data_IF_558579261131
#
_entry.id   IF_558579261131
#
_cell.length_a   1.000
_cell.length_b   1.000
_cell.length_c   1.000
_cell.angle_alpha   90.00
_cell.angle_beta   90.00
_cell.angle_gamma   90.00
#
_symmetry.space_group_name_H-M   'P 1'
#
loop_
_entity.id
_entity.type
_entity.pdbx_description
1 polymer ?
#
# COMPACT_ATOMS: atom_id res chain seq x y z
N UNK A 1 12.36 -5.12 -42.94
CA UNK A 1 11.71 -3.44 -42.36
C UNK A 1 11.70 -4.20 -40.88
N UNK A 2 12.61 -3.69 -40.12
CA UNK A 2 12.70 -4.01 -38.73
C UNK A 2 11.81 -2.84 -37.96
N UNK A 3 10.98 -2.79 -37.63
CA UNK A 3 10.14 -2.08 -37.15
C UNK A 3 10.99 -1.61 -35.41
N UNK A 4 11.29 -0.38 -35.24
CA UNK A 4 12.41 0.03 -34.20
C UNK A 4 11.47 0.52 -33.02
N UNK A 5 12.38 -0.47 -32.26
CA UNK A 5 11.69 -0.45 -30.82
C UNK A 5 11.71 1.10 -30.07
N UNK A 6 10.93 1.56 -29.57
CA UNK A 6 10.69 3.43 -28.98
C UNK A 6 11.13 2.96 -27.83
N UNK A 7 12.57 2.87 -27.19
CA UNK A 7 12.93 3.07 -26.09
C UNK A 7 12.02 4.42 -25.26
N UNK A 8 11.31 3.60 -24.34
CA UNK A 8 10.35 5.03 -23.46
C UNK A 8 11.75 5.65 -22.46
N UNK A 9 11.97 6.95 -22.96
CA UNK A 9 12.55 7.43 -21.70
C UNK A 9 12.83 7.40 -20.87
N UNK A 10 13.45 7.29 -19.88
CA UNK A 10 12.93 7.49 -18.18
C UNK A 10 12.68 8.96 -17.83
N UNK A 11 11.47 8.76 -16.95
CA UNK A 11 10.96 10.15 -16.75
C UNK A 11 11.98 10.46 -16.14
N UNK A 12 12.47 11.88 -15.64
CA UNK A 12 13.15 12.29 -14.31
C UNK A 12 12.20 11.90 -12.94
N UNK A 13 13.28 11.64 -12.46
CA UNK A 13 13.06 10.85 -11.12
C UNK A 13 11.80 11.49 -10.24
N UNK A 14 10.59 11.87 -10.35
CA UNK A 14 9.59 12.40 -9.82
C UNK A 14 10.39 12.98 -7.92
N UNK A 15 10.00 14.35 -7.80
CA UNK A 15 10.51 14.47 -6.01
C UNK A 15 9.92 13.52 -5.36
N UNK A 16 10.64 13.12 -4.53
CA UNK A 16 9.93 12.30 -3.71
C UNK A 16 8.48 11.85 -2.75
N UNK A 17 8.18 12.92 -2.95
CA UNK A 17 6.25 13.34 -2.80
C UNK A 17 5.63 12.61 -3.40
N UNK A 18 5.75 12.59 -5.21
CA UNK A 18 5.23 11.69 -5.99
C UNK A 18 5.09 10.08 -6.26
N UNK A 19 6.72 9.83 -5.73
CA UNK A 19 6.78 8.43 -5.50
C UNK A 19 5.90 7.88 -4.22
N UNK A 20 6.01 8.00 -3.60
CA UNK A 20 5.20 8.05 -2.30
C UNK A 20 3.30 8.17 -2.95
N UNK A 21 3.05 9.07 -3.26
CA UNK A 21 1.78 9.23 -4.40
C UNK A 21 1.38 7.98 -5.03
N UNK A 22 2.20 7.92 -5.86
CA UNK A 22 2.34 6.63 -7.08
C UNK A 22 1.92 5.48 -6.49
N UNK A 23 2.77 5.38 -5.40
CA UNK A 23 2.36 4.06 -4.55
C UNK A 23 1.20 3.92 -4.05
N UNK A 24 0.90 5.05 -3.12
CA UNK A 24 -0.40 5.20 -2.78
C UNK A 24 -1.42 4.68 -3.89
N UNK A 25 -1.54 5.51 -4.86
CA UNK A 25 -2.86 5.49 -6.02
C UNK A 25 -2.72 3.84 -6.45
N UNK A 26 -1.39 2.80 -6.12
CA UNK A 26 -1.71 1.55 -6.48
C UNK A 26 -3.19 0.62 -6.02
N UNK A 27 -3.93 -0.11 -7.15
CA UNK A 27 -5.14 -0.79 -6.42
C UNK A 27 -4.65 -1.82 -5.04
N UNK A 28 -5.08 -1.42 -4.50
CA UNK A 28 -5.28 -2.27 -2.35
C UNK A 28 -3.89 -1.48 -2.03
N UNK A 29 -3.62 -0.97 -2.19
CA UNK A 29 -2.26 -0.37 -1.42
C UNK A 29 -2.86 0.21 -0.31
N UNK A 30 -3.82 1.24 -0.16
CA UNK A 30 -3.89 2.74 0.90
C UNK A 30 -5.19 1.33 1.86
N UNK A 31 -5.98 0.05 1.37
CA UNK A 31 -6.57 -0.92 2.35
C UNK A 31 -5.34 -1.31 2.74
N UNK A 32 -4.28 -2.24 2.25
CA UNK A 32 -3.11 -3.08 2.95
C UNK A 32 -2.50 -2.37 4.42
N UNK A 33 -2.62 -0.58 4.23
CA UNK A 33 -2.19 0.11 5.41
C UNK A 33 -2.62 0.51 6.17
N UNK A 34 -4.23 0.83 6.10
CA UNK A 34 -5.42 0.58 6.30
C UNK A 34 -5.31 -0.30 7.65
N UNK A 35 -5.41 -1.75 6.89
CA UNK A 35 -5.48 -2.82 7.70
C UNK A 35 -4.36 -3.63 8.29
N UNK A 36 -3.55 -3.01 8.57
CA UNK A 36 -2.35 -2.83 9.32
C UNK A 36 -1.77 -1.71 10.15
N UNK A 37 -2.85 -0.52 10.31
CA UNK A 37 -2.71 0.76 11.04
C UNK A 37 -3.10 -0.02 12.76
N UNK A 38 -4.02 -0.71 12.86
CA UNK A 38 -4.34 -1.08 14.71
C UNK A 38 -3.43 -2.18 14.67
N UNK A 39 -2.45 -2.94 14.18
CA UNK A 39 -1.06 -3.35 14.54
C UNK A 39 -0.74 -4.76 13.73
N UNK A 40 0.09 -5.73 14.34
CA UNK A 40 0.42 -6.82 13.11
C UNK A 40 -0.86 -7.74 13.04
N UNK A 41 -0.65 -8.23 12.19
CA UNK A 41 -1.15 -9.39 11.08
C UNK A 41 -0.80 -10.41 10.25
N UNK A 42 -0.65 -11.35 10.66
CA UNK A 42 -0.49 -12.79 9.76
C UNK A 42 -0.79 -12.19 8.37
N UNK A 43 -0.32 -12.91 7.59
CA UNK A 43 -0.87 -13.25 6.05
C UNK A 43 -2.53 -13.52 5.79
N UNK A 44 -2.46 -14.58 6.40
CA UNK A 44 -3.92 -15.16 6.20
C UNK A 44 -4.97 -14.19 6.90
N UNK A 45 -4.77 -13.83 8.23
CA UNK A 45 -5.86 -12.71 8.36
C UNK A 45 -6.07 -11.82 7.48
N UNK A 46 -4.90 -10.94 7.28
CA UNK A 46 -5.02 -9.84 6.37
C UNK A 46 -5.46 -10.54 5.30
N UNK A 47 -5.37 -11.32 4.77
CA UNK A 47 -5.99 -11.70 3.19
C UNK A 47 -7.22 -11.58 3.72
N UNK A 48 -8.19 -12.15 4.69
CA UNK A 48 -9.14 -12.51 5.16
C UNK A 48 -10.24 -10.96 4.94
N UNK A 49 -9.34 -10.04 5.28
CA UNK A 49 -9.89 -8.18 5.48
C UNK A 49 -9.82 -7.59 4.29
N UNK A 50 -9.25 -8.25 3.04
CA UNK A 50 -9.03 -7.53 1.81
C UNK A 50 -10.06 -8.07 0.50
N UNK A 51 -10.76 -8.61 0.84
CA UNK A 51 -12.63 -9.57 0.34
C UNK A 51 -11.89 -9.56 -1.01
N UNK A 52 -11.57 -9.46 -2.13
CA UNK A 52 -11.38 -9.43 -3.61
C UNK A 52 -9.99 -9.62 -3.88
N UNK A 53 -9.18 -9.46 -3.02
CA UNK A 53 -7.82 -9.34 -3.27
C UNK A 53 -6.71 -10.49 -3.01
N UNK A 54 -6.46 -10.84 -4.19
CA UNK A 54 -5.64 -12.38 -4.38
C UNK A 54 -4.20 -12.58 -3.90
N UNK A 55 -4.06 -14.09 -3.83
CA UNK A 55 -2.94 -14.29 -3.57
C UNK A 55 -1.98 -13.49 -3.22
N UNK A 56 -1.31 -12.66 -4.97
CA UNK A 56 -0.12 -12.53 -5.08
C UNK A 56 -0.44 -11.30 -4.87
N UNK A 57 -1.34 -10.24 -5.38
CA UNK A 57 -1.64 -9.02 -5.21
C UNK A 57 -1.70 -8.21 -3.87
N UNK A 58 -2.06 -9.30 -2.84
CA UNK A 58 -1.47 -8.90 -1.38
C UNK A 58 0.13 -8.87 -1.43
N UNK A 59 0.73 -10.13 -1.42
CA UNK A 59 1.72 -10.31 -1.35
C UNK A 59 2.75 -9.56 -2.12
N UNK A 60 2.66 -9.36 -3.32
CA UNK A 60 3.10 -7.58 -4.16
C UNK A 60 3.24 -6.39 -3.44
N UNK A 61 1.84 -6.26 -2.90
CA UNK A 61 1.62 -4.97 -1.98
C UNK A 61 2.45 -4.94 -0.70
N UNK A 62 2.66 -5.98 -0.28
CA UNK A 62 3.33 -6.05 1.13
C UNK A 62 4.76 -6.09 0.71
N UNK A 63 5.32 -6.50 -0.11
CA UNK A 63 7.13 -6.57 -1.17
C UNK A 63 6.92 -5.17 -1.75
N UNK A 64 6.14 -4.15 -2.11
CA UNK A 64 6.28 -2.75 -1.97
C UNK A 64 6.43 -1.90 -0.78
N UNK A 65 5.63 -1.99 0.11
CA UNK A 65 5.32 -1.35 1.12
C UNK A 65 7.10 -1.36 2.07
N UNK A 66 7.06 -3.24 2.15
CA UNK A 66 8.61 -3.45 2.61
C UNK A 66 9.87 -2.65 1.59
N UNK A 67 9.70 -2.48 0.52
CA UNK A 67 11.08 -1.56 -0.37
C UNK A 67 10.73 -0.58 -0.21
N UNK A 68 9.46 0.51 -0.05
CA UNK A 68 9.57 1.65 0.59
C UNK A 68 9.90 1.78 2.43
N UNK A 69 10.19 0.88 2.79
CA UNK A 69 10.47 1.15 4.23
C UNK A 69 8.93 1.37 5.20
N UNK A 70 8.32 1.23 4.72
CA UNK A 70 6.49 1.48 5.26
C UNK A 70 5.97 -0.11 5.90
N UNK A 71 6.46 -1.10 5.74
CA UNK A 71 5.83 -2.53 6.14
C UNK A 71 7.33 -2.99 6.33
N UNK A 72 7.04 -3.88 7.46
CA UNK A 72 8.15 -5.13 7.63
C UNK A 72 7.12 -6.49 7.84
N UNK A 73 8.26 -7.51 7.83
CA UNK A 73 7.97 -8.75 8.21
C UNK A 73 8.30 -9.09 9.83
N UNK A 74 7.49 -9.48 10.77
CA UNK A 74 8.32 -9.71 12.02
C UNK A 74 8.82 -11.23 12.37
N UNK A 75 9.63 -11.77 13.04
CA UNK A 75 9.69 -13.43 13.55
C UNK A 75 8.72 -14.05 13.31
N UNK A 76 7.21 -13.84 14.12
CA UNK A 76 6.14 -14.60 13.80
C UNK A 76 5.60 -14.49 12.42
N UNK A 77 6.37 -13.82 11.27
CA UNK A 77 5.64 -13.72 10.07
C UNK A 77 4.45 -13.10 10.11
N UNK A 78 4.39 -12.44 10.88
CA UNK A 78 2.75 -10.90 10.81
C UNK A 78 3.83 -10.12 10.48
N UNK A 79 2.65 -9.07 9.19
CA UNK A 79 3.40 -8.07 9.14
C UNK A 79 2.77 -6.92 9.42
N UNK A 80 3.66 -5.98 9.70
CA UNK A 80 3.55 -4.55 10.08
C UNK A 80 3.70 -3.37 9.76
N UNK A 81 2.98 -2.21 10.03
CA UNK A 81 3.96 -1.17 9.53
C UNK A 81 5.05 -0.68 10.14
N UNK A 82 6.18 -0.01 9.72
CA UNK A 82 6.65 0.23 10.30
C UNK A 82 6.68 1.90 10.82
N UNK A 83 7.36 2.77 11.91
CA UNK A 83 7.77 4.01 12.37
C UNK A 83 6.76 4.77 11.38
N UNK A 84 7.65 4.59 10.50
CA UNK A 84 7.46 5.80 8.99
C UNK A 84 6.30 5.32 8.24
N UNK A 85 5.91 4.29 8.04
CA UNK A 85 4.84 3.41 7.81
C UNK A 85 3.47 3.75 9.02
N UNK A 86 3.17 4.02 9.91
CA UNK A 86 2.63 4.51 10.93
C UNK A 86 2.58 6.07 10.77
N UNK A 87 3.20 6.82 10.63
CA UNK A 87 3.16 8.04 10.11
C UNK A 87 2.32 8.61 9.19
N UNK A 88 2.87 7.82 8.28
CA UNK A 88 1.93 7.41 7.27
C UNK A 88 0.90 7.35 7.08
N UNK A 89 0.11 6.41 7.68
CA UNK A 89 -1.08 5.63 8.06
C UNK A 89 -2.03 7.25 9.24
N UNK A 90 -1.13 7.61 9.82
CA UNK A 90 -1.90 8.93 10.78
C UNK A 90 -2.03 10.17 9.91
N UNK A 91 -1.52 10.29 8.99
CA UNK A 91 -1.39 11.27 7.88
C UNK A 91 -2.65 11.19 6.86
N UNK A 92 -3.19 10.09 6.37
CA UNK A 92 -4.35 9.59 6.21
C UNK A 92 -5.18 9.81 6.50
N UNK A 93 -5.71 9.60 7.90
CA UNK A 93 -6.47 10.07 9.42
C UNK A 93 -7.54 10.80 8.54
N UNK A 94 -7.57 12.16 8.44
CA UNK A 94 -8.24 12.72 7.90
C UNK A 94 -9.47 12.35 6.44
N UNK A 95 -8.71 11.67 5.55
CA UNK A 95 -9.43 11.07 4.14
C UNK A 95 -9.88 9.98 4.67
N UNK A 96 -9.71 8.71 5.95
CA UNK A 96 -10.71 7.89 6.32
C UNK A 96 -11.57 8.86 7.27
N UNK A 97 -11.66 9.33 7.70
CA UNK A 97 -12.97 10.03 8.74
C UNK A 97 -13.59 10.83 7.70
N UNK A 98 -13.24 11.24 6.69
CA UNK A 98 -14.10 11.76 5.41
C UNK A 98 -15.11 10.95 4.97
N UNK A 99 -14.18 9.84 4.39
CA UNK A 99 -14.85 8.75 4.05
C UNK A 99 -16.20 8.47 4.93
N UNK A 100 -15.77 7.82 6.26
CA UNK A 100 -17.05 7.11 7.03
C UNK A 100 -18.14 8.50 7.03
N UNK A 101 -17.87 9.30 7.38
CA UNK A 101 -18.85 10.61 7.71
C UNK A 101 -19.86 10.40 6.26
N UNK A 102 -19.51 9.96 5.46
CA UNK A 102 -20.34 10.14 3.48
C UNK A 102 -20.95 8.98 3.05
N UNK A 103 -20.44 7.82 3.74
CA UNK A 103 -21.31 6.69 3.18
C UNK A 103 -22.35 6.76 3.86
N UNK A 104 -23.28 7.08 3.13
CA UNK A 104 -24.96 7.09 2.95
C UNK A 104 -24.79 6.05 3.48
N UNK A 105 -26.29 6.01 4.28
CA UNK A 105 -27.17 4.95 4.86
C UNK A 105 -27.83 3.74 3.73
N UNK A 106 -26.90 3.15 3.55
CA UNK A 106 -27.83 2.38 2.02
C UNK A 106 -29.51 1.91 2.85
#
# INVERSE_FOLDING_TARGET
MRSARRTGAARPADPPTYAVMDLLGQRWMLRVLWELEPGPLGFLELRRRMDNCSSSMLSLRLQHLQAAGLATKRPDKAHELTPAGRELAEALHPIWEWSRNREDPA
#
